data_IF_640696152386
#
_entry.id   IF_640696152386
#
_cell.length_a   1.000
_cell.length_b   1.000
_cell.length_c   1.000
_cell.angle_alpha   90.00
_cell.angle_beta   90.00
_cell.angle_gamma   90.00
#
_symmetry.space_group_name_H-M   'P 1'
#
loop_
_entity.id
_entity.type
_entity.pdbx_description
1 polymer ?
#
# COMPACT_ATOMS: atom_id res chain seq x y z
N UNK A 1 15.57 12.69 11.61
CA UNK A 1 16.71 12.58 10.91
C UNK A 1 17.12 12.59 9.99
N UNK A 2 18.04 12.93 8.52
CA UNK A 2 18.17 11.97 7.31
C UNK A 2 17.92 10.67 7.22
N UNK A 3 17.19 9.81 6.29
CA UNK A 3 17.27 8.59 5.74
C UNK A 3 16.57 8.86 4.35
N UNK A 4 16.94 9.50 3.18
CA UNK A 4 16.47 9.26 1.97
C UNK A 4 17.92 9.21 1.16
N UNK A 5 18.49 7.70 1.05
CA UNK A 5 19.11 7.36 0.46
C UNK A 5 19.42 5.62 0.68
N UNK A 6 18.80 5.11 -0.37
CA UNK A 6 19.09 3.44 -0.83
C UNK A 6 19.03 3.20 -1.92
N UNK A 7 19.40 3.28 -3.14
CA UNK A 7 19.61 3.03 -4.26
C UNK A 7 20.56 3.54 -4.67
N UNK A 8 21.99 3.05 -4.14
CA UNK A 8 23.00 3.28 -4.98
C UNK A 8 24.62 3.20 -3.98
N UNK A 9 24.73 2.52 -2.97
CA UNK A 9 25.78 2.54 -2.13
C UNK A 9 26.26 1.31 -1.29
N UNK A 10 26.19 -0.07 -1.98
CA UNK A 10 26.59 -1.21 -1.63
C UNK A 10 28.18 -0.84 -1.43
N UNK A 11 28.31 -0.87 -0.35
CA UNK A 11 29.88 -1.00 0.40
C UNK A 11 31.12 -1.07 -0.49
N UNK A 12 32.02 -0.04 -0.29
CA UNK A 12 33.95 0.22 -0.50
C UNK A 12 34.32 -0.44 0.57
N UNK A 13 34.98 -1.22 0.18
CA UNK A 13 36.52 -1.51 1.32
C UNK A 13 37.93 -2.08 0.20
N UNK A 14 38.47 -1.86 -0.23
CA UNK A 14 39.98 -2.39 -0.19
C UNK A 14 40.55 -1.45 -0.90
N UNK A 15 41.66 -0.61 0.39
CA UNK A 15 42.91 -0.06 0.05
C UNK A 15 43.44 1.08 -1.06
N UNK A 16 43.40 1.97 -0.20
CA UNK A 16 44.63 3.34 -1.31
C UNK A 16 45.64 2.97 -2.20
N UNK A 17 46.24 3.17 -3.58
CA UNK A 17 47.00 3.58 -3.86
C UNK A 17 47.04 3.65 -5.36
N UNK A 18 46.08 4.26 -5.88
CA UNK A 18 46.90 5.00 -6.87
C UNK A 18 46.02 6.26 -6.48
N UNK A 19 46.66 7.78 -6.14
CA UNK A 19 45.92 9.21 -6.15
C UNK A 19 46.90 9.21 -7.90
N UNK A 20 45.71 9.54 -8.85
CA UNK A 20 45.90 9.31 -10.60
C UNK A 20 44.95 9.78 -10.86
N UNK A 21 43.39 10.81 -11.12
CA UNK A 21 43.00 11.27 -11.92
C UNK A 21 42.60 12.44 -12.04
N UNK A 22 44.01 13.41 -11.72
CA UNK A 22 43.58 15.31 -11.61
C UNK A 22 42.55 15.62 -12.55
N UNK A 23 42.33 15.14 -13.84
CA UNK A 23 41.35 15.64 -15.02
C UNK A 23 39.86 14.66 -14.53
N UNK A 24 39.41 14.01 -13.74
CA UNK A 24 38.48 13.24 -13.22
C UNK A 24 37.12 14.45 -13.76
N UNK A 25 36.87 15.60 -13.91
CA UNK A 25 35.96 16.10 -14.32
C UNK A 25 36.04 16.71 -15.51
N UNK A 26 37.28 17.02 -15.82
CA UNK A 26 37.70 17.30 -17.47
C UNK A 26 36.93 15.96 -18.63
N UNK A 27 37.01 14.33 -18.33
CA UNK A 27 36.55 13.79 -18.70
C UNK A 27 35.17 13.29 -18.64
N UNK A 28 34.60 13.64 -17.66
CA UNK A 28 32.85 13.81 -17.50
C UNK A 28 33.08 14.34 -18.66
N UNK A 29 33.07 15.59 -18.62
CA UNK A 29 32.80 17.08 -19.45
C UNK A 29 33.25 16.82 -20.68
N UNK A 30 34.12 16.28 -21.13
CA UNK A 30 34.00 15.85 -22.36
C UNK A 30 33.33 15.02 -23.46
N UNK A 31 32.40 14.19 -22.34
CA UNK A 31 32.18 12.77 -22.99
C UNK A 31 30.10 13.92 -23.78
N UNK A 32 30.62 12.35 -24.84
CA UNK A 32 28.74 12.86 -25.63
C UNK A 32 27.89 11.98 -25.47
N UNK A 33 28.02 10.93 -23.90
CA UNK A 33 26.47 10.27 -24.12
C UNK A 33 26.35 10.39 -22.70
N UNK A 34 25.42 10.15 -22.24
CA UNK A 34 24.56 9.84 -20.50
C UNK A 34 25.52 8.93 -20.66
N UNK A 35 25.55 7.80 -21.15
CA UNK A 35 26.02 6.39 -20.38
C UNK A 35 28.06 6.54 -20.25
N UNK A 36 28.31 7.09 -20.93
CA UNK A 36 30.45 7.09 -20.97
C UNK A 36 30.25 8.49 -19.77
N UNK A 37 29.92 9.48 -19.81
CA UNK A 37 29.71 10.91 -18.61
C UNK A 37 29.50 9.75 -17.32
N UNK A 38 28.29 8.94 -17.55
CA UNK A 38 28.01 8.43 -16.06
C UNK A 38 29.18 7.39 -15.64
N UNK A 39 29.27 6.52 -16.61
CA UNK A 39 30.63 5.51 -16.16
C UNK A 39 32.04 6.19 -15.83
N UNK A 40 32.09 7.46 -16.53
CA UNK A 40 33.67 8.03 -15.90
C UNK A 40 33.36 8.90 -14.63
N UNK A 41 31.93 9.23 -14.47
CA UNK A 41 31.65 10.01 -12.86
C UNK A 41 31.79 8.90 -11.86
N UNK A 42 31.11 7.69 -12.10
CA UNK A 42 30.94 6.85 -10.76
C UNK A 42 32.86 6.37 -11.01
N UNK A 43 33.61 6.48 -11.17
CA UNK A 43 35.15 6.06 -11.34
C UNK A 43 35.86 7.37 -10.50
N UNK A 44 34.98 8.39 -11.38
CA UNK A 44 36.04 9.71 -10.57
C UNK A 44 35.50 10.35 -9.34
N UNK A 45 34.23 9.88 -8.93
CA UNK A 45 33.67 10.87 -7.87
C UNK A 45 33.96 10.68 -6.65
N UNK A 46 35.01 9.69 -6.54
CA UNK A 46 35.18 9.57 -4.93
C UNK A 46 36.18 10.67 -4.66
N UNK A 47 37.06 11.28 -5.25
CA UNK A 47 37.75 12.24 -5.54
C UNK A 47 37.80 13.53 -6.10
N UNK A 48 35.97 13.63 -6.16
CA UNK A 48 35.73 15.35 -6.25
C UNK A 48 35.48 15.71 -4.87
N UNK A 49 35.62 17.25 -5.52
CA UNK A 49 35.01 18.12 -4.84
C UNK A 49 33.17 18.30 -4.74
N UNK A 50 32.48 18.56 -3.96
CA UNK A 50 30.87 18.66 -4.11
C UNK A 50 30.43 19.54 -5.56
N UNK A 51 31.45 21.23 -5.35
CA UNK A 51 31.15 21.62 -6.63
C UNK A 51 31.67 20.95 -8.26
N UNK A 52 32.69 20.53 -7.92
CA UNK A 52 32.72 19.47 -9.34
C UNK A 52 31.89 17.85 -9.51
N UNK A 53 31.41 17.46 -8.26
CA UNK A 53 30.48 16.50 -8.62
C UNK A 53 28.76 17.60 -8.92
N UNK A 54 28.67 18.51 -8.07
CA UNK A 54 27.72 18.95 -8.87
C UNK A 54 27.74 19.45 -10.42
N UNK A 55 28.78 20.17 -11.39
CA UNK A 55 29.01 20.12 -12.16
C UNK A 55 29.11 19.21 -13.05
N UNK A 56 29.68 17.98 -12.80
CA UNK A 56 29.42 16.88 -13.57
C UNK A 56 28.00 16.33 -13.68
N UNK A 57 27.51 16.17 -12.35
CA UNK A 57 26.25 15.81 -12.81
C UNK A 57 25.34 16.85 -13.25
N UNK A 58 25.22 18.27 -13.19
CA UNK A 58 24.78 18.96 -14.07
C UNK A 58 24.90 18.52 -16.04
N UNK A 59 26.30 18.12 -15.88
CA UNK A 59 26.42 17.88 -17.69
C UNK A 59 25.60 16.26 -17.83
N UNK A 60 25.55 15.44 -17.01
CA UNK A 60 24.70 14.27 -16.97
C UNK A 60 23.21 14.49 -17.18
N UNK A 61 22.25 15.42 -16.51
CA UNK A 61 21.44 16.22 -16.85
C UNK A 61 21.46 16.56 -18.39
N UNK A 62 22.20 17.45 -18.49
CA UNK A 62 22.37 18.30 -19.96
C UNK A 62 21.75 16.90 -21.48
N UNK A 63 22.86 15.80 -20.90
CA UNK A 63 23.04 14.83 -21.83
C UNK A 63 22.04 14.33 -21.89
N UNK A 64 21.40 13.78 -20.44
CA UNK A 64 19.70 13.07 -20.66
C UNK A 64 18.58 13.59 -21.38
N UNK A 65 18.84 15.02 -20.95
CA UNK A 65 17.36 15.78 -21.85
C UNK A 65 17.68 15.77 -23.58
N UNK A 66 18.76 15.96 -23.60
CA UNK A 66 19.06 15.70 -25.05
C UNK A 66 18.73 14.60 -25.89
N UNK A 67 19.42 13.37 -24.87
CA UNK A 67 18.61 11.79 -25.40
C UNK A 67 17.60 11.86 -25.46
N UNK A 68 16.98 11.83 -24.54
CA UNK A 68 15.37 11.95 -24.08
C UNK A 68 14.71 12.87 -25.69
N UNK A 69 14.96 14.22 -26.00
CA UNK A 69 14.38 14.99 -26.73
C UNK A 69 14.93 14.30 -28.09
N UNK A 70 15.69 13.82 -27.87
CA UNK A 70 16.24 12.84 -29.47
C UNK A 70 15.21 11.54 -29.55
N UNK A 71 15.21 10.70 -28.90
CA UNK A 71 13.97 9.70 -28.95
C UNK A 71 13.00 10.24 -28.74
N UNK A 72 12.13 11.42 -28.08
CA UNK A 72 10.98 11.54 -28.74
C UNK A 72 10.72 12.20 -29.98
N UNK A 73 11.43 13.00 -30.91
CA UNK A 73 11.29 13.42 -32.09
C UNK A 73 11.74 12.01 -33.26
N UNK A 74 12.41 11.17 -32.68
CA UNK A 74 12.31 9.80 -33.03
C UNK A 74 10.83 9.16 -33.14
N UNK A 75 10.62 9.16 -32.20
CA UNK A 75 8.88 8.64 -31.56
C UNK A 75 7.76 9.18 -32.75
N UNK A 76 8.15 10.51 -32.70
CA UNK A 76 6.78 11.33 -33.84
C UNK A 76 7.18 10.94 -35.26
N UNK A 77 8.26 10.69 -35.12
CA UNK A 77 8.55 10.02 -36.84
C UNK A 77 8.21 8.85 -36.61
N UNK A 78 8.26 7.94 -36.15
CA UNK A 78 8.06 6.83 -36.47
C UNK A 78 6.78 6.43 -36.67
N UNK A 79 6.17 7.19 -35.78
CA UNK A 79 4.83 7.50 -35.81
C UNK A 79 4.25 7.76 -36.94
N UNK A 80 4.57 8.84 -37.50
CA UNK A 80 3.62 9.27 -38.60
C UNK A 80 4.57 8.39 -39.88
N UNK A 81 5.20 7.56 -40.00
CA UNK A 81 5.71 6.33 -40.85
C UNK A 81 4.95 5.24 -40.26
N UNK A 82 3.82 5.31 -39.46
CA UNK A 82 3.34 3.86 -39.28
C UNK A 82 4.28 2.75 -38.69
N UNK A 83 5.41 3.33 -38.27
CA UNK A 83 6.22 1.98 -38.12
C UNK A 83 6.21 1.91 -35.97
N UNK A 84 5.42 1.42 -35.80
CA UNK A 84 5.17 0.66 -34.54
C UNK A 84 6.07 0.10 -33.62
N UNK A 85 6.95 -0.88 -34.37
CA UNK A 85 7.82 -1.25 -33.37
C UNK A 85 9.17 -0.21 -32.70
N UNK A 86 9.54 0.85 -34.10
CA UNK A 86 10.40 1.56 -33.69
C UNK A 86 10.01 2.71 -33.13
N UNK A 87 8.65 2.89 -33.22
CA UNK A 87 8.23 4.21 -31.92
C UNK A 87 8.50 3.30 -30.73
N UNK A 88 7.47 2.75 -30.44
CA UNK A 88 7.87 1.70 -29.09
C UNK A 88 9.37 1.66 -28.54
N UNK A 89 10.25 1.17 -29.84
CA UNK A 89 11.60 1.39 -29.04
C UNK A 89 11.99 2.85 -28.60
N UNK A 90 11.75 3.87 -29.27
CA UNK A 90 12.27 5.03 -29.05
C UNK A 90 11.44 5.46 -27.69
N UNK A 91 10.11 5.18 -27.40
CA UNK A 91 9.56 5.24 -26.05
C UNK A 91 9.60 5.20 -24.96
N UNK A 92 10.59 3.76 -25.25
CA UNK A 92 11.48 3.32 -23.79
C UNK A 92 12.69 3.89 -23.70
N UNK A 93 13.12 4.04 -24.99
CA UNK A 93 14.54 5.11 -24.93
C UNK A 93 14.23 6.49 -24.59
N UNK A 94 13.31 7.13 -24.40
CA UNK A 94 12.73 8.35 -24.01
C UNK A 94 12.43 8.22 -22.55
N UNK A 95 11.65 7.46 -21.93
CA UNK A 95 11.49 6.73 -20.79
C UNK A 95 13.17 7.14 -19.67
N UNK A 96 13.39 6.01 -20.44
CA UNK A 96 14.81 5.72 -19.34
C UNK A 96 15.75 6.88 -19.65
N UNK A 97 16.05 7.99 -20.93
CA UNK A 97 16.63 9.54 -20.79
C UNK A 97 15.84 10.50 -19.40
N UNK A 98 14.67 9.85 -19.41
CA UNK A 98 13.60 11.05 -18.61
C UNK A 98 14.49 10.63 -17.58
N UNK A 99 13.95 9.59 -17.12
CA UNK A 99 14.05 9.23 -15.84
C UNK A 99 15.88 9.11 -15.23
N UNK A 100 16.84 9.27 -16.14
CA UNK A 100 17.97 9.88 -16.14
C UNK A 100 18.36 10.92 -15.65
N UNK A 101 17.21 11.79 -16.31
CA UNK A 101 17.92 13.59 -16.34
C UNK A 101 17.03 13.75 -15.01
N UNK A 102 16.31 12.94 -14.19
CA UNK A 102 15.60 13.40 -12.78
C UNK A 102 16.70 13.24 -11.95
N UNK A 103 16.65 11.80 -12.43
CA UNK A 103 17.95 11.34 -11.23
C UNK A 103 19.48 12.01 -11.19
N UNK A 104 19.92 12.15 -12.02
CA UNK A 104 21.07 13.19 -12.80
C UNK A 104 20.39 14.46 -11.47
N UNK A 105 19.45 15.23 -11.97
CA UNK A 105 19.18 16.66 -11.22
C UNK A 105 18.86 16.23 -9.60
N UNK A 106 18.51 15.63 -8.91
CA UNK A 106 18.29 15.54 -7.46
C UNK A 106 20.00 15.13 -7.26
N UNK A 107 20.66 14.49 -7.57
CA UNK A 107 22.20 14.62 -6.98
C UNK A 107 22.60 15.70 -7.63
N UNK A 108 22.87 16.15 -9.06
CA UNK A 108 23.35 17.44 -8.81
C UNK A 108 22.79 18.66 -7.74
N UNK A 109 21.86 18.91 -7.54
CA UNK A 109 21.10 19.36 -6.69
C UNK A 109 21.60 19.38 -5.45
N UNK A 110 22.23 17.97 -4.80
CA UNK A 110 22.55 17.24 -3.64
C UNK A 110 23.91 17.91 -3.24
N UNK A 111 24.31 18.19 -4.33
CA UNK A 111 26.22 17.84 -4.48
C UNK A 111 26.36 19.63 -4.23
N UNK A 112 24.90 20.00 -4.85
CA UNK A 112 25.50 21.78 -5.22
C UNK A 112 24.94 22.27 -4.13
N UNK A 113 24.15 21.47 -2.97
CA UNK A 113 23.78 22.07 -1.40
C UNK A 113 24.95 21.97 -0.50
N UNK A 114 25.67 21.07 -0.77
CA UNK A 114 26.83 20.92 0.48
C UNK A 114 28.04 22.05 0.37
N UNK A 115 28.61 22.24 1.99
CA UNK A 115 29.42 23.35 1.46
C UNK A 115 30.77 23.21 0.56
N UNK A 116 30.94 24.34 0.09
CA UNK A 116 32.05 24.15 -0.74
C UNK A 116 33.56 24.36 0.07
N UNK A 117 34.86 24.01 -0.98
CA UNK A 117 36.01 24.44 -0.34
C UNK A 117 36.47 24.84 1.03
N UNK A 118 35.86 26.60 1.07
CA UNK A 118 35.79 27.72 1.67
C UNK A 118 34.91 27.80 2.91
N UNK A 119 33.71 26.40 2.86
CA UNK A 119 32.95 26.60 4.00
C UNK A 119 31.32 26.54 3.67
N UNK A 120 31.35 27.08 2.29
CA UNK A 120 29.85 28.03 1.82
C UNK A 120 29.26 27.10 1.26
N UNK A 121 27.89 27.69 1.19
CA UNK A 121 26.68 26.76 0.53
C UNK A 121 26.64 27.97 -0.57
N UNK A 122 26.22 27.75 -1.64
CA UNK A 122 25.77 28.47 -2.93
C UNK A 122 25.49 27.74 -3.80
N UNK A 123 24.05 27.47 -4.19
CA UNK A 123 23.50 26.41 -5.00
C UNK A 123 23.65 26.72 -6.33
N UNK A 124 24.18 26.51 -7.80
CA UNK A 124 24.05 27.19 -9.16
C UNK A 124 23.11 26.62 -9.70
N UNK A 125 22.71 25.17 -9.45
CA UNK A 125 22.44 24.67 -10.96
C UNK A 125 20.60 24.24 -10.29
N UNK A 126 20.32 24.50 -8.88
CA UNK A 126 19.18 24.47 -8.53
C UNK A 126 18.05 24.81 -9.50
N UNK A 127 17.74 26.28 -9.53
CA UNK A 127 16.81 26.77 -10.07
C UNK A 127 16.68 26.54 -11.43
N UNK A 128 17.70 26.12 -12.29
CA UNK A 128 17.85 25.79 -13.93
C UNK A 128 17.20 24.62 -13.80
N UNK A 129 17.81 23.06 -12.93
CA UNK A 129 17.57 21.93 -13.40
C UNK A 129 15.76 22.10 -12.74
N UNK A 130 15.77 22.49 -11.65
CA UNK A 130 13.93 22.46 -11.46
C UNK A 130 12.89 23.13 -12.54
N UNK A 131 12.90 23.86 -13.68
CA UNK A 131 12.62 24.02 -14.25
C UNK A 131 12.29 23.17 -15.75
N UNK A 132 13.92 22.87 -16.07
CA UNK A 132 14.28 22.18 -17.16
C UNK A 132 13.43 20.68 -17.00
N UNK A 133 12.87 20.33 -15.46
CA UNK A 133 13.60 18.84 -15.16
C UNK A 133 11.83 18.69 -15.14
N UNK A 134 11.02 19.08 -14.93
CA UNK A 134 9.21 18.73 -15.35
C UNK A 134 8.85 18.04 -16.46
N UNK A 135 9.40 18.64 -17.25
CA UNK A 135 8.82 17.80 -18.46
C UNK A 135 9.36 16.12 -18.50
N UNK A 136 10.18 16.05 -18.39
CA UNK A 136 11.42 14.85 -18.05
C UNK A 136 10.57 13.71 -16.95
N UNK A 137 10.10 14.49 -16.03
CA UNK A 137 9.25 14.19 -14.85
C UNK A 137 8.06 13.28 -14.92
N UNK A 138 7.26 13.95 -15.74
CA UNK A 138 5.85 14.08 -16.22
C UNK A 138 6.26 13.39 -17.80
N UNK A 139 7.26 12.84 -18.37
CA UNK A 139 7.38 11.61 -19.35
C UNK A 139 7.10 10.25 -18.45
N UNK A 140 7.72 10.13 -17.22
CA UNK A 140 7.31 9.19 -16.26
C UNK A 140 6.13 8.60 -16.45
N UNK A 141 5.06 9.39 -16.01
CA UNK A 141 3.85 8.82 -16.01
C UNK A 141 3.52 7.66 -17.27
N UNK A 142 3.54 8.36 -18.35
CA UNK A 142 3.40 7.34 -19.29
C UNK A 142 4.02 6.33 -19.50
N UNK A 143 5.19 5.85 -19.13
CA UNK A 143 6.30 5.01 -18.70
C UNK A 143 6.34 3.78 -18.02
N UNK A 144 5.17 4.53 -16.78
CA UNK A 144 4.85 3.93 -15.19
C UNK A 144 3.53 3.29 -15.66
N UNK A 145 2.87 3.84 -16.51
CA UNK A 145 1.45 3.51 -16.77
C UNK A 145 1.55 1.83 -17.79
N UNK A 146 2.54 2.12 -18.95
CA UNK A 146 3.07 0.55 -20.00
C UNK A 146 3.23 -0.28 -19.09
N UNK A 147 4.21 0.27 -18.37
CA UNK A 147 4.94 -0.92 -17.77
C UNK A 147 3.81 -1.46 -16.85
N UNK A 148 3.20 -1.11 -15.82
CA UNK A 148 2.10 -1.27 -15.03
C UNK A 148 0.87 -2.47 -16.01
N UNK A 149 0.27 -1.79 -16.92
CA UNK A 149 -0.19 -2.33 -17.92
C UNK A 149 0.02 -3.57 -18.64
N UNK A 150 1.77 -4.00 -18.88
CA UNK A 150 2.94 -5.15 -19.02
C UNK A 150 2.78 -6.06 -18.00
N UNK A 151 1.83 -5.44 -16.57
CA UNK A 151 2.50 -6.35 -15.22
C UNK A 151 3.96 -6.18 -14.96
N UNK A 152 4.87 -5.71 -15.49
CA UNK A 152 6.10 -5.03 -15.25
C UNK A 152 6.06 -4.13 -13.85
N UNK A 153 5.88 -4.84 -12.95
CA UNK A 153 5.39 -3.77 -11.43
C UNK A 153 6.66 -3.47 -10.96
N UNK A 154 8.13 -3.74 -11.29
CA UNK A 154 9.78 -3.54 -11.52
C UNK A 154 9.80 -2.14 -12.25
N UNK A 155 9.64 -2.25 -13.28
CA UNK A 155 9.78 -1.18 -14.11
C UNK A 155 8.47 -0.23 -13.63
N UNK A 156 6.93 -0.10 -13.45
CA UNK A 156 6.18 0.43 -13.15
C UNK A 156 6.62 1.21 -11.81
N UNK A 157 7.09 0.73 -10.71
CA UNK A 157 7.24 1.32 -9.73
C UNK A 157 8.48 1.85 -9.70
N UNK A 158 9.54 2.21 -10.54
CA UNK A 158 10.30 2.25 -10.45
C UNK A 158 9.81 3.96 -11.29
N UNK A 159 9.32 3.93 -12.45
CA UNK A 159 8.90 4.96 -12.96
C UNK A 159 8.15 6.16 -12.27
N UNK A 160 6.78 5.92 -11.77
CA UNK A 160 5.52 6.48 -10.70
C UNK A 160 6.49 6.66 -9.53
N UNK A 161 7.46 6.07 -9.16
CA UNK A 161 8.29 6.25 -7.41
C UNK A 161 9.36 7.29 -7.80
N UNK A 162 9.92 7.25 -8.62
CA UNK A 162 10.66 8.79 -9.28
C UNK A 162 10.00 9.80 -9.34
N UNK A 163 8.52 9.63 -10.45
CA UNK A 163 7.54 10.66 -9.81
C UNK A 163 7.05 11.25 -8.93
N UNK A 164 6.97 10.21 -7.71
CA UNK A 164 6.58 10.82 -6.50
C UNK A 164 7.44 11.73 -5.56
N UNK A 165 8.90 10.41 -5.83
CA UNK A 165 9.79 10.84 -4.98
C UNK A 165 10.72 12.37 -5.32
N UNK A 166 10.42 12.73 -6.47
CA UNK A 166 11.06 13.87 -7.43
C UNK A 166 10.44 15.03 -6.16
N UNK A 167 8.90 15.35 -6.49
CA UNK A 167 8.47 16.31 -5.70
C UNK A 167 8.86 16.23 -4.24
N UNK A 168 9.22 15.32 -3.87
CA UNK A 168 9.74 15.68 -1.99
C UNK A 168 11.50 16.22 -2.29
N UNK A 169 11.51 15.86 -3.44
CA UNK A 169 13.26 16.46 -3.21
C UNK A 169 12.93 18.34 -3.02
N UNK A 170 13.83 18.44 -2.35
CA UNK A 170 14.67 20.14 -2.12
C UNK A 170 14.62 20.83 -4.00
N UNK A 171 15.45 19.74 -4.65
CA UNK A 171 15.27 20.39 -6.23
C UNK A 171 14.07 21.43 -6.66
N UNK A 172 12.76 20.65 -5.84
CA UNK A 172 11.62 21.50 -6.10
C UNK A 172 10.68 22.08 -4.96
N UNK A 173 11.32 22.74 -3.93
CA UNK A 173 11.04 23.23 -2.78
C UNK A 173 10.68 24.68 -3.39
N UNK A 174 11.08 25.41 -4.62
CA UNK A 174 9.95 26.58 -5.49
C UNK A 174 9.38 26.49 -6.42
N UNK A 175 8.96 24.92 -6.59
CA UNK A 175 8.39 24.60 -7.58
C UNK A 175 6.56 24.71 -7.13
N UNK A 176 5.52 25.17 -8.02
CA UNK A 176 4.23 25.29 -7.91
C UNK A 176 3.87 24.62 -8.28
N UNK A 177 3.45 23.43 -7.58
CA UNK A 177 2.31 21.93 -7.52
C UNK A 177 1.03 22.33 -7.54
N UNK A 178 0.54 23.67 -7.67
CA UNK A 178 -1.10 23.62 -7.82
C UNK A 178 -2.02 22.87 -9.01
N UNK A 179 -1.37 23.41 -10.17
CA UNK A 179 -1.71 22.22 -11.68
C UNK A 179 -1.41 20.72 -11.51
N UNK A 180 -0.87 20.77 -10.39
CA UNK A 180 -0.44 18.83 -10.70
C UNK A 180 -1.70 18.45 -10.29
N UNK A 181 -3.04 17.71 -10.21
CA UNK A 181 -3.76 17.47 -9.69
C UNK A 181 -4.01 16.17 -9.72
N UNK A 182 -3.22 15.34 -10.44
CA UNK A 182 -2.83 13.94 -10.83
C UNK A 182 -1.98 12.84 -9.43
N UNK A 183 -1.31 14.06 -8.72
CA UNK A 183 -0.58 13.31 -7.91
C UNK A 183 -0.88 11.94 -6.88
N UNK A 184 -2.13 12.66 -6.18
CA UNK A 184 -2.27 11.53 -5.26
C UNK A 184 -2.63 10.35 -6.21
N UNK A 185 -3.34 10.25 -7.49
CA UNK A 185 -3.53 8.94 -8.28
C UNK A 185 -1.76 8.09 -8.56
N UNK A 186 -0.81 9.44 -9.38
CA UNK A 186 -0.18 8.78 -9.67
C UNK A 186 0.92 8.08 -8.38
N UNK A 187 1.26 8.44 -7.12
CA UNK A 187 1.40 7.74 -5.78
C UNK A 187 0.65 6.64 -5.59
N UNK A 188 -0.86 6.66 -5.67
CA UNK A 188 -1.57 5.42 -5.54
C UNK A 188 -1.08 4.32 -6.12
N UNK A 189 -0.82 4.49 -7.92
CA UNK A 189 -0.02 3.82 -8.89
C UNK A 189 1.82 2.91 -8.84
N UNK A 190 2.23 4.06 -7.99
CA UNK A 190 3.46 3.93 -7.37
C UNK A 190 3.35 3.00 -6.17
N UNK A 191 1.91 2.93 -5.40
CA UNK A 191 2.13 2.06 -4.44
C UNK A 191 1.37 0.90 -4.60
N UNK A 192 0.82 1.25 -5.79
CA UNK A 192 0.33 -0.59 -6.43
C UNK A 192 0.84 -1.57 -6.90
N UNK A 193 2.29 -0.71 -8.20
CA UNK A 193 3.18 -1.24 -8.27
C UNK A 193 4.35 -1.86 -7.53
N UNK A 194 4.86 -0.86 -6.34
CA UNK A 194 5.45 -1.86 -5.42
C UNK A 194 5.00 -2.97 -4.54
N UNK A 195 3.42 -2.51 -4.48
CA UNK A 195 2.63 -4.05 -3.80
C UNK A 195 2.84 -5.34 -4.36
N UNK A 196 2.46 -5.28 -6.21
CA UNK A 196 3.01 -6.24 -6.84
C UNK A 196 4.69 -6.57 -7.08
N UNK A 197 5.02 -5.53 -7.37
CA UNK A 197 6.59 -5.89 -6.90
C UNK A 197 7.04 -6.64 -5.66
N UNK A 198 6.33 -6.96 -4.65
CA UNK A 198 6.69 -7.28 -3.36
C UNK A 198 7.93 -6.00 -2.64
N UNK A 199 7.65 -4.65 -2.94
CA UNK A 199 8.04 -4.02 -1.69
C UNK A 199 7.52 -3.10 -1.14
N UNK A 200 7.02 -3.93 -0.02
CA UNK A 200 5.92 -3.93 1.09
C UNK A 200 7.11 -2.05 1.65
N UNK A 201 7.89 -1.93 1.92
CA UNK A 201 8.45 -0.69 2.17
C UNK A 201 8.16 0.70 1.41
N UNK A 202 8.29 0.69 -0.20
CA UNK A 202 8.16 1.56 -1.17
C UNK A 202 7.06 1.46 -1.08
N UNK A 203 5.73 0.32 -1.26
CA UNK A 203 3.99 0.69 -1.11
C UNK A 203 3.99 1.50 0.19
N UNK A 204 4.76 1.48 1.08
CA UNK A 204 3.73 1.96 2.66
C UNK A 204 4.54 3.76 2.01
N UNK A 205 5.71 3.67 1.88
CA UNK A 205 6.43 5.37 1.24
C UNK A 205 5.18 5.86 0.30
N UNK A 206 4.95 5.32 -0.53
CA UNK A 206 3.89 6.13 -1.82
C UNK A 206 2.77 6.17 -1.46
N UNK A 207 2.17 5.19 -0.38
CA UNK A 207 0.77 5.24 -0.29
C UNK A 207 0.97 6.80 0.83
N UNK A 208 1.76 7.00 1.64
CA UNK A 208 2.50 8.07 2.73
C UNK A 208 2.12 9.33 1.57
N UNK A 209 2.65 9.44 0.73
CA UNK A 209 2.50 10.45 -0.60
C UNK A 209 1.46 10.86 -1.04
N UNK A 210 0.78 9.80 -1.53
CA UNK A 210 -0.55 10.03 -1.78
C UNK A 210 -1.48 10.40 -0.65
N UNK A 211 -1.42 9.50 0.91
CA UNK A 211 -2.19 10.52 1.58
C UNK A 211 -2.09 12.02 1.89
N UNK A 212 -0.54 12.40 1.70
CA UNK A 212 -0.85 13.65 2.04
C UNK A 212 -0.68 14.90 0.68
N UNK A 213 -1.72 13.94 -0.76
CA UNK A 213 -2.25 14.46 -1.86
C UNK A 213 -3.40 15.76 -1.43
N UNK A 214 -3.76 14.84 0.36
CA UNK A 214 -5.61 15.39 0.28
C UNK A 214 -6.45 14.74 -0.60
N UNK A 215 -6.38 14.03 -1.62
CA UNK A 215 -6.94 13.67 -2.53
C UNK A 215 -8.20 12.47 -1.54
N UNK A 216 -9.21 12.59 -1.80
CA UNK A 216 -10.11 11.87 -0.79
C UNK A 216 -11.03 10.73 -2.00
N UNK A 217 -10.54 10.53 -3.44
CA UNK A 217 -11.74 9.79 -3.88
C UNK A 217 -10.71 8.45 -4.01
N UNK A 218 -9.11 8.60 -4.20
CA UNK A 218 -8.50 7.55 -4.00
C UNK A 218 -7.99 6.50 -2.11
N UNK A 219 -8.54 7.18 -1.27
CA UNK A 219 -8.25 7.38 -0.23
C UNK A 219 -8.06 5.76 0.50
N UNK A 220 -9.78 5.45 0.42
CA UNK A 220 -10.08 3.97 0.75
C UNK A 220 -9.26 2.72 -0.16
N UNK A 221 -8.55 3.20 -1.52
CA UNK A 221 -8.18 2.63 -1.87
C UNK A 221 -6.45 2.18 -2.06
N UNK A 222 -5.95 3.59 -0.99
CA UNK A 222 -4.51 3.74 -0.82
C UNK A 222 -4.98 3.25 0.58
N UNK A 223 -5.49 3.03 1.52
CA UNK A 223 -5.65 2.43 2.83
C UNK A 223 -5.63 1.05 2.44
N UNK A 224 -6.45 0.47 1.61
CA UNK A 224 -6.47 -1.08 1.48
C UNK A 224 -5.01 -1.45 1.12
N UNK A 225 -4.26 -1.12 0.14
CA UNK A 225 -2.95 -1.34 -0.66
C UNK A 225 -1.66 -1.44 0.25
N UNK A 226 -2.06 -0.16 1.66
CA UNK A 226 -1.39 0.15 2.52
C UNK A 226 -0.75 -0.95 3.57
N UNK A 227 -2.16 -1.31 4.08
CA UNK A 227 -2.59 -2.50 4.95
C UNK A 227 -2.14 -3.90 4.53
N UNK A 228 -2.56 -4.17 2.75
CA UNK A 228 -2.18 -5.54 2.72
C UNK A 228 -0.05 -5.27 2.77
N UNK A 229 0.29 -3.98 2.55
CA UNK A 229 2.14 -4.19 2.54
C UNK A 229 2.49 -4.16 3.77
N UNK A 230 1.73 -4.20 4.93
CA UNK A 230 2.12 -3.89 6.19
C UNK A 230 1.67 -5.68 6.64
N UNK A 231 0.98 -6.48 5.82
CA UNK A 231 0.39 -7.49 6.17
C UNK A 231 1.53 -8.22 5.39
N UNK A 232 1.77 -8.18 4.70
CA UNK A 232 2.85 -8.56 4.03
C UNK A 232 4.24 -8.76 4.70
N UNK A 233 4.98 -7.30 5.06
CA UNK A 233 5.87 -7.29 5.80
C UNK A 233 6.10 -7.82 6.64
N UNK A 234 5.14 -7.98 7.48
CA UNK A 234 4.76 -8.91 8.94
C UNK A 234 4.82 -10.04 8.54
N UNK A 235 4.17 -10.88 7.74
CA UNK A 235 4.47 -12.03 7.38
C UNK A 235 5.88 -12.62 7.16
N UNK A 236 6.42 -11.68 6.07
CA UNK A 236 7.71 -11.62 5.70
C UNK A 236 8.57 -11.67 6.77
N UNK A 237 8.15 -11.20 7.85
CA UNK A 237 8.88 -10.69 9.16
C UNK A 237 10.24 -9.62 9.20
N UNK A 238 9.45 -9.15 8.53
CA UNK A 238 10.30 -7.44 8.19
C UNK A 238 10.12 -6.70 8.99
N UNK A 239 8.76 -6.52 9.51
CA UNK A 239 8.50 -6.04 10.88
C UNK A 239 7.67 -7.03 11.70
N UNK A 240 7.84 -6.76 12.78
CA UNK A 240 7.41 -7.87 13.69
C UNK A 240 5.90 -7.32 14.41
N UNK A 241 5.16 -8.14 14.94
CA UNK A 241 3.66 -7.74 15.65
C UNK A 241 3.53 -6.66 15.94
N UNK A 242 4.44 -6.04 16.65
CA UNK A 242 4.39 -4.28 17.27
C UNK A 242 4.14 -3.79 16.72
N UNK A 243 5.03 -3.68 15.69
CA UNK A 243 5.21 -2.59 14.88
C UNK A 243 4.42 -2.67 13.86
N UNK A 244 3.92 -3.67 13.67
CA UNK A 244 2.24 -3.80 12.47
C UNK A 244 1.35 -3.42 13.19
N UNK A 245 1.02 -3.96 14.57
CA UNK A 245 -0.17 -3.38 15.40
C UNK A 245 -0.06 -2.09 15.38
N UNK A 246 1.05 -1.13 15.88
CA UNK A 246 1.57 0.02 16.20
C UNK A 246 1.37 1.07 14.42
N UNK A 247 1.67 0.36 13.51
CA UNK A 247 1.12 1.00 12.43
C UNK A 247 -0.02 0.94 11.39
N UNK A 248 -1.13 -0.49 12.07
CA UNK A 248 -2.23 -0.08 11.73
C UNK A 248 -3.33 0.86 12.98
N UNK A 249 -2.29 0.69 13.95
CA UNK A 249 -2.98 1.96 15.12
C UNK A 249 -3.25 3.12 14.74
N UNK A 250 -1.84 3.57 14.22
CA UNK A 250 -1.46 5.09 13.62
C UNK A 250 -2.65 5.15 12.62
N UNK A 251 -2.94 4.32 11.90
CA UNK A 251 -4.00 4.52 10.61
C UNK A 251 -5.17 4.60 11.25
N UNK A 252 -5.50 4.11 12.07
CA UNK A 252 -7.25 3.74 12.41
C UNK A 252 -7.26 5.53 13.22
N UNK A 253 -6.36 5.63 14.09
CA UNK A 253 -6.21 7.52 14.92
C UNK A 253 -6.47 8.24 13.54
N UNK A 254 -5.84 8.35 12.25
CA UNK A 254 -5.41 9.17 11.17
C UNK A 254 -6.98 9.23 10.52
N UNK A 255 -7.85 7.84 10.40
CA UNK A 255 -8.76 7.17 9.35
C UNK A 255 -9.81 6.59 10.75
N UNK A 256 -10.19 7.43 11.49
CA UNK A 256 -11.17 6.44 12.41
C UNK A 256 -12.79 6.22 12.08
N UNK A 257 -13.12 6.55 10.70
CA UNK A 257 -14.59 6.14 10.20
C UNK A 257 -14.44 5.43 9.16
N UNK A 258 -12.60 4.88 8.69
CA UNK A 258 -12.62 3.25 7.84
C UNK A 258 -13.04 2.02 8.11
N UNK A 259 -14.08 1.48 7.64
CA UNK A 259 -14.26 0.08 8.24
C UNK A 259 -13.02 -0.69 8.23
N UNK A 260 -12.72 -0.73 7.23
CA UNK A 260 -11.49 -1.41 6.74
C UNK A 260 -10.16 -1.71 7.90
N UNK A 261 -9.75 -1.09 8.46
CA UNK A 261 -8.62 -0.15 9.21
C UNK A 261 -9.10 -0.78 10.82
N UNK A 262 -10.30 -0.39 10.99
CA UNK A 262 -11.19 -0.32 12.26
C UNK A 262 -11.08 -2.23 12.27
N UNK A 263 -11.82 -2.84 11.46
CA UNK A 263 -11.55 -4.40 11.60
C UNK A 263 -10.61 -5.27 11.45
N UNK A 264 -9.35 -4.52 10.95
CA UNK A 264 -8.07 -5.05 10.64
C UNK A 264 -7.42 -4.67 11.99
N UNK A 265 -7.95 -3.66 12.91
CA UNK A 265 -6.84 -3.27 14.24
C UNK A 265 -7.52 -4.05 14.81
N UNK A 266 -9.35 -4.39 15.35
CA UNK A 266 -9.57 -5.68 16.16
C UNK A 266 -8.92 -7.01 16.34
N UNK A 267 -9.03 -7.22 14.69
CA UNK A 267 -8.34 -8.80 14.29
C UNK A 267 -6.73 -8.68 15.30
N UNK A 268 -6.04 -7.90 14.74
CA UNK A 268 -4.76 -8.13 15.29
C UNK A 268 -4.96 -8.09 16.78
N UNK A 269 -5.79 -7.24 17.33
CA UNK A 269 -5.98 -7.80 18.74
C UNK A 269 -6.33 -8.76 19.30
N UNK A 270 -7.14 -9.37 18.45
CA UNK A 270 -7.73 -10.59 18.74
C UNK A 270 -6.68 -11.88 18.70
N UNK A 271 -5.89 -11.62 17.32
CA UNK A 271 -4.94 -12.68 17.07
C UNK A 271 -3.75 -12.75 18.17
N UNK A 272 -3.27 -11.23 18.46
CA UNK A 272 -2.46 -10.90 19.53
C UNK A 272 -3.04 -11.75 21.32
N UNK A 273 -4.01 -11.89 21.27
CA UNK A 273 -5.11 -11.95 22.59
C UNK A 273 -5.11 -11.30 23.54
N UNK A 274 -4.97 -9.75 22.65
CA UNK A 274 -4.92 -8.39 23.75
C UNK A 274 -6.69 -7.94 23.60
N UNK A 275 -7.05 -8.79 24.34
CA UNK A 275 -8.49 -8.37 25.16
C UNK A 275 -9.03 -7.60 25.29
N UNK A 276 -8.36 -6.55 25.83
CA UNK A 276 -7.80 -5.27 26.58
C UNK A 276 -8.00 -4.16 25.33
N UNK A 277 -7.08 -4.11 24.38
CA UNK A 277 -6.87 -3.27 23.46
C UNK A 277 -8.09 -3.61 22.51
N UNK A 278 -8.37 -4.74 22.45
CA UNK A 278 -9.55 -4.99 21.37
C UNK A 278 -10.83 -3.95 21.82
N UNK A 279 -10.94 -4.49 23.28
CA UNK A 279 -12.10 -3.79 24.12
C UNK A 279 -12.70 -2.51 24.12
N UNK A 280 -11.01 -1.69 24.15
CA UNK A 280 -10.69 -0.43 24.11
C UNK A 280 -11.12 0.46 22.94
N UNK A 281 -10.88 -0.34 21.94
CA UNK A 281 -10.90 0.40 20.54
C UNK A 281 -12.26 0.07 19.87
N UNK A 282 -12.85 -0.97 20.70
CA UNK A 282 -15.02 -1.37 20.26
C UNK A 282 -15.63 -0.26 21.17
N UNK A 283 -14.80 0.25 22.48
CA UNK A 283 -15.53 0.99 23.63
C UNK A 283 -15.54 2.37 23.00
N UNK A 284 -14.73 2.91 22.57
CA UNK A 284 -14.04 4.41 21.65
C UNK A 284 -14.81 4.32 20.73
N UNK A 285 -15.10 3.39 19.53
CA UNK A 285 -16.37 3.35 18.82
C UNK A 285 -17.74 3.70 18.88
N UNK A 286 -18.17 2.98 19.84
CA UNK A 286 -19.35 3.29 20.91
C UNK A 286 -19.79 3.95 21.44
N UNK A 287 -18.75 4.07 21.70
CA UNK A 287 -18.80 6.32 22.64
C UNK A 287 -19.12 7.22 21.88
N UNK A 288 -18.37 7.01 20.49
CA UNK A 288 -18.43 7.82 19.04
C UNK A 288 -20.14 8.15 18.70
N UNK A 289 -20.00 6.28 18.28
CA UNK A 289 -21.74 6.04 18.06
C UNK A 289 -22.23 4.93 18.40
N UNK A 290 -23.10 4.90 19.31
CA UNK A 290 -23.72 3.33 20.15
C UNK A 290 -24.39 2.51 19.19
N UNK A 291 -24.84 2.89 17.94
CA UNK A 291 -25.36 1.95 16.89
C UNK A 291 -24.41 1.79 15.86
N UNK A 292 -23.22 1.98 15.65
CA UNK A 292 -22.37 1.77 15.03
C UNK A 292 -21.85 0.04 14.48
N UNK A 293 -22.32 0.17 13.17
CA UNK A 293 -23.11 -1.50 12.88
C UNK A 293 -21.61 -2.15 13.14
N UNK A 294 -20.56 -1.64 12.40
CA UNK A 294 -19.84 -2.65 12.77
C UNK A 294 -18.62 -3.08 13.58
N UNK A 295 -18.65 -2.35 15.21
CA UNK A 295 -18.14 -2.20 16.29
C UNK A 295 -19.12 -3.33 17.23
N UNK A 296 -20.31 -3.17 17.09
CA UNK A 296 -21.67 -3.71 17.66
C UNK A 296 -21.40 -5.14 16.87
N UNK A 297 -20.81 -4.99 16.08
CA UNK A 297 -20.33 -7.11 15.32
C UNK A 297 -19.60 -7.63 15.68
N UNK A 298 -18.36 -6.47 16.28
CA UNK A 298 -17.04 -7.22 16.75
C UNK A 298 -17.54 -7.69 18.21
N UNK A 299 -18.24 -6.62 18.91
CA UNK A 299 -18.94 -7.63 20.24
C UNK A 299 -19.52 -8.40 19.95
N UNK A 300 -20.56 -8.66 19.20
CA UNK A 300 -21.10 -9.54 19.10
C UNK A 300 -19.92 -11.31 18.94
N UNK A 301 -19.12 -10.76 17.83
CA UNK A 301 -17.80 -11.64 18.03
C UNK A 301 -16.91 -12.05 18.89
N UNK A 302 -16.97 -11.06 19.96
CA UNK A 302 -16.04 -11.10 21.03
C UNK A 302 -16.91 -12.37 22.07
N UNK A 303 -17.89 -11.71 22.04
CA UNK A 303 -19.24 -12.42 22.83
C UNK A 303 -19.35 -14.13 22.48
N UNK A 304 -19.55 -14.05 20.87
CA UNK A 304 -19.30 -15.11 20.37
C UNK A 304 -18.13 -16.28 20.70
N UNK A 305 -16.78 -15.52 20.99
CA UNK A 305 -15.62 -16.53 21.14
C UNK A 305 -15.67 -17.24 22.60
N UNK A 306 -16.36 -16.46 23.56
CA UNK A 306 -16.41 -16.46 24.90
C UNK A 306 -17.34 -18.00 25.62
N UNK A 307 -18.44 -17.48 24.09
CA UNK A 307 -19.30 -18.76 24.46
C UNK A 307 -20.33 -18.04 25.06
N UNK A 308 -20.68 -16.48 24.61
CA UNK A 308 -21.92 -15.83 25.32
C UNK A 308 -22.72 -15.74 24.60
N UNK A 309 -23.49 -16.68 23.82
CA UNK A 309 -23.81 -16.54 22.58
C UNK A 309 -25.18 -15.61 23.04
N UNK A 310 -25.97 -15.18 23.76
CA UNK A 310 -27.32 -14.18 23.90
C UNK A 310 -26.87 -13.12 23.84
N UNK A 311 -25.30 -12.86 24.46
CA UNK A 311 -24.81 -11.13 24.77
C UNK A 311 -24.58 -11.03 23.04
N UNK A 312 -23.86 -11.97 22.69
CA UNK A 312 -23.39 -12.48 20.90
C UNK A 312 -25.00 -11.77 20.23
N UNK A 313 -25.98 -12.38 20.06
CA UNK A 313 -27.07 -12.19 19.77
C UNK A 313 -27.66 -10.89 19.69
N UNK A 314 -27.56 -10.66 20.80
CA UNK A 314 -28.05 -9.05 20.78
C UNK A 314 -27.08 -8.00 20.18
N UNK A 315 -25.54 -7.96 20.41
CA UNK A 315 -24.88 -6.89 19.82
C UNK A 315 -25.15 -7.41 18.61
N UNK A 316 -25.13 -8.47 17.69
CA UNK A 316 -25.83 -8.48 16.25
C UNK A 316 -27.20 -7.69 15.80
N UNK A 317 -27.82 -7.82 16.58
CA UNK A 317 -28.89 -7.82 16.68
C UNK A 317 -28.97 -6.03 16.58
N UNK A 318 -27.89 -5.44 17.29
CA UNK A 318 -28.00 -3.77 17.56
C UNK A 318 -27.26 -3.50 15.91
N UNK A 319 -26.08 -4.33 15.62
CA UNK A 319 -25.56 -4.02 14.33
C UNK A 319 -26.56 -4.50 13.18
N UNK A 320 -27.65 -5.16 12.98
CA UNK A 320 -28.56 -5.27 12.11
C UNK A 320 -29.61 -4.18 11.93
N UNK A 321 -30.02 -3.48 13.02
CA UNK A 321 -30.84 -2.30 13.38
C UNK A 321 -30.06 -1.29 13.07
N UNK A 322 -28.60 -1.15 13.10
CA UNK A 322 -27.99 0.17 12.26
C UNK A 322 -28.16 0.19 10.63
N UNK A 323 -27.32 -1.73 10.33
CA UNK A 323 -27.38 -2.00 8.97
C UNK A 323 -28.09 -3.41 8.89
N UNK A 324 -29.47 -3.47 8.06
CA UNK A 324 -30.08 -4.39 7.87
C UNK A 324 -29.40 -5.26 7.26
N UNK A 325 -28.79 -4.98 5.99
CA UNK A 325 -28.18 -5.78 4.56
C UNK A 325 -26.85 -6.55 5.25
N UNK A 326 -26.10 -6.24 6.68
CA UNK A 326 -24.60 -6.66 7.27
C UNK A 326 -25.42 -8.32 7.24
N UNK A 327 -25.10 -8.96 5.79
CA UNK A 327 -25.10 -10.54 6.20
C UNK A 327 -24.10 -11.02 7.30
N UNK A 328 -22.89 -10.66 7.24
CA UNK A 328 -22.07 -11.36 7.83
C UNK A 328 -22.53 -11.64 9.74
N UNK A 329 -23.08 -10.11 9.86
CA UNK A 329 -23.77 -10.32 11.35
C UNK A 329 -25.38 -10.92 11.29
N UNK A 330 -25.98 -11.08 10.41
CA UNK A 330 -27.05 -11.98 10.31
C UNK A 330 -26.93 -13.29 10.15
N UNK A 331 -25.84 -13.83 9.41
CA UNK A 331 -25.13 -15.46 9.64
C UNK A 331 -24.24 -15.64 10.97
N UNK A 332 -24.09 -14.57 11.69
CA UNK A 332 -23.46 -15.42 12.96
C UNK A 332 -24.41 -14.81 14.03
N UNK A 333 -25.92 -14.43 13.39
CA UNK A 333 -26.80 -14.52 14.66
C UNK A 333 -27.22 -16.40 14.28
N UNK A 334 -27.55 -16.92 13.69
CA UNK A 334 -27.86 -17.90 12.77
C UNK A 334 -26.89 -19.13 13.61
N UNK A 335 -25.44 -18.75 13.87
CA UNK A 335 -24.50 -19.60 14.10
C UNK A 335 -24.42 -19.52 15.33
N UNK A 336 -25.21 -18.35 16.06
CA UNK A 336 -25.20 -18.62 17.36
C UNK A 336 -26.27 -19.18 17.74
N UNK A 337 -27.28 -19.29 17.40
CA UNK A 337 -28.59 -20.27 17.39
C UNK A 337 -27.91 -21.75 17.36
N UNK A 338 -27.50 -22.03 16.02
CA UNK A 338 -26.78 -23.22 16.14
C UNK A 338 -25.98 -23.68 17.11
N UNK A 339 -25.15 -23.01 17.37
CA UNK A 339 -23.91 -23.46 18.86
C UNK A 339 -24.45 -23.69 20.43
N UNK A 340 -25.52 -22.79 20.20
CA UNK A 340 -26.00 -22.96 21.92
C UNK A 340 -27.26 -24.38 21.38
N UNK A 341 -28.31 -24.73 20.33
CA UNK A 341 -28.24 -25.62 20.45
C UNK A 341 -27.68 -27.41 20.13
N UNK A 342 -26.61 -26.98 20.05
CA UNK A 342 -25.78 -27.82 19.52
C UNK A 342 -25.12 -28.24 21.15
N UNK A 343 -24.58 -27.16 21.92
CA UNK A 343 -24.25 -26.97 23.25
C UNK A 343 -24.69 -27.62 24.29
N UNK A 344 -26.55 -27.58 23.88
CA UNK A 344 -27.53 -28.28 24.82
C UNK A 344 -27.78 -29.57 24.52
N UNK A 345 -27.61 -30.18 23.35
CA UNK A 345 -27.52 -31.45 22.79
C UNK A 345 -25.88 -31.89 23.27
N UNK A 346 -25.37 -31.80 23.20
CA UNK A 346 -24.00 -32.22 23.61
C UNK A 346 -23.73 -32.65 25.29
N UNK A 347 -24.45 -31.72 26.20
CA UNK A 347 -24.52 -32.05 27.42
C UNK A 347 -25.28 -32.60 27.93
N UNK A 348 -26.60 -33.25 27.00
CA UNK A 348 -28.01 -33.65 27.52
C UNK A 348 -28.43 -34.93 26.74
N UNK A 349 -27.52 -35.45 25.51
CA UNK A 349 -27.37 -36.82 25.21
C UNK A 349 -27.04 -38.04 26.00
N UNK A 350 -28.36 -39.41 25.97
CA UNK A 350 -27.32 -40.72 26.52
C UNK A 350 -26.31 -41.19 25.64
N UNK A 351 -25.61 -42.08 26.31
CA UNK A 351 -24.91 -43.21 25.16
C UNK A 351 -25.07 -43.14 24.19
N UNK A 352 -26.71 -43.69 23.85
CA UNK A 352 -27.40 -43.89 22.54
C UNK A 352 -27.34 -42.37 21.43
N UNK A 353 -27.22 -41.21 22.20
CA UNK A 353 -27.77 -40.22 21.03
C UNK A 353 -28.96 -39.40 21.65
N UNK A 354 -29.32 -40.01 22.41
CA UNK A 354 -30.97 -39.46 23.05
C UNK A 354 -31.19 -38.23 23.76
N UNK A 355 -31.80 -37.13 23.15
CA UNK A 355 -31.70 -36.01 23.97
C UNK A 355 -32.75 -35.98 25.10
N UNK A 356 -32.19 -35.98 26.47
CA UNK A 356 -33.35 -35.37 27.26
C UNK A 356 -34.63 -34.62 26.64
N UNK A 357 -36.12 -35.54 27.09
CA UNK A 357 -37.04 -34.72 26.18
C UNK A 357 -37.65 -33.33 27.19
N UNK A 358 -37.27 -33.06 28.49
CA UNK A 358 -37.36 -31.80 28.54
C UNK A 358 -36.25 -30.63 27.86
N UNK A 359 -35.65 -30.99 27.28
CA UNK A 359 -34.54 -30.16 26.66
C UNK A 359 -35.07 -29.66 25.02
N UNK A 360 -35.87 -30.73 24.51
CA UNK A 360 -35.75 -30.79 23.07
C UNK A 360 -36.85 -29.75 22.39
N UNK A 361 -37.83 -29.49 23.10
CA UNK A 361 -38.46 -28.05 22.24
C UNK A 361 -37.47 -26.97 22.33
N UNK A 362 -36.81 -26.82 23.63
CA UNK A 362 -35.76 -25.56 23.41
C UNK A 362 -34.92 -25.61 22.06
N UNK A 363 -34.05 -26.88 22.31
CA UNK A 363 -33.25 -26.87 20.80
C UNK A 363 -33.85 -26.58 19.32
N UNK A 364 -35.05 -27.38 19.35
CA UNK A 364 -35.66 -27.49 18.01
C UNK A 364 -36.55 -25.65 17.86
N UNK A 365 -36.55 -25.03 19.09
CA UNK A 365 -36.47 -24.07 18.86
C UNK A 365 -35.65 -22.89 18.37
N UNK A 366 -34.44 -23.48 18.78
CA UNK A 366 -33.13 -22.61 17.95
C UNK A 366 -32.89 -23.13 17.41
N UNK A 367 -33.01 -24.53 16.84
CA UNK A 367 -32.65 -24.39 15.21
C UNK A 367 -33.02 -24.15 14.74
N UNK A 368 -34.92 -23.63 14.75
CA UNK A 368 -35.71 -22.95 14.30
C UNK A 368 -35.26 -22.07 13.69
N UNK A 369 -34.77 -21.31 14.63
CA UNK A 369 -34.52 -19.77 14.26
C UNK A 369 -33.21 -19.39 13.44
N UNK A 370 -32.40 -20.61 14.03
CA UNK A 370 -31.13 -20.76 12.92
C UNK A 370 -31.47 -20.94 11.61
N UNK A 371 -32.14 -21.90 11.07
CA UNK A 371 -32.51 -21.91 9.88
C UNK A 371 -32.99 -20.77 9.07
N UNK A 372 -34.57 -20.32 9.69
CA UNK A 372 -34.96 -18.98 9.33
C UNK A 372 -34.13 -17.97 8.55
N UNK A 373 -33.36 -17.45 9.69
CA UNK A 373 -31.73 -16.59 9.72
C UNK A 373 -30.93 -16.87 8.19
N UNK A 374 -30.40 -18.34 8.50
CA UNK A 374 -29.43 -18.82 7.31
C UNK A 374 -30.70 -18.79 6.09
N UNK A 375 -31.97 -19.03 5.69
CA UNK A 375 -32.65 -19.01 4.74
C UNK A 375 -33.17 -17.61 3.98
N UNK A 376 -33.08 -16.48 4.76
CA UNK A 376 -33.14 -15.20 4.59
C UNK A 376 -31.58 -15.02 4.26
N UNK A 377 -30.75 -15.61 4.73
CA UNK A 377 -29.13 -15.07 4.38
C UNK A 377 -28.98 -15.58 2.58
N UNK A 378 -29.47 -16.72 2.39
CA UNK A 378 -29.64 -17.70 1.44
C UNK A 378 -30.64 -16.77 0.19
N UNK A 379 -31.53 -15.99 1.02
CA UNK A 379 -32.09 -14.85 -0.22
C UNK A 379 -31.32 -13.97 -0.69
N UNK A 380 -31.29 -13.24 0.65
CA UNK A 380 -30.39 -12.54 -0.04
C UNK A 380 -28.86 -12.00 -0.66
N UNK A 381 -28.12 -13.67 -0.42
CA UNK A 381 -26.89 -13.86 -0.87
C UNK A 381 -27.02 -15.06 -1.57
N UNK A 382 -27.86 -15.80 -2.84
CA UNK A 382 -28.00 -16.77 -3.34
C UNK A 382 -26.50 -17.78 -3.72
N UNK A 383 -25.63 -17.13 -4.29
CA UNK A 383 -23.95 -17.30 -5.31
C UNK A 383 -23.22 -17.38 -4.18
N UNK A 384 -23.67 -16.45 -2.55
CA UNK A 384 -22.65 -16.92 -1.43
C UNK A 384 -21.47 -15.75 -2.05
N UNK A 385 -21.67 -15.06 -2.82
CA UNK A 385 -20.50 -13.86 -2.81
C UNK A 385 -19.98 -12.80 -1.73
N UNK A 386 -20.79 -12.91 -0.41
CA UNK A 386 -19.73 -12.53 0.44
C UNK A 386 -20.53 -13.38 1.63
N UNK A 387 -20.85 -14.61 1.72
CA UNK A 387 -21.37 -15.11 2.79
C UNK A 387 -21.57 -16.24 2.61
N UNK A 388 -20.78 -17.46 3.56
CA UNK A 388 -21.14 -18.89 2.88
C UNK A 388 -21.86 -19.89 3.84
N UNK A 389 -23.65 -19.59 3.81
CA UNK A 389 -24.57 -19.82 4.87
C UNK A 389 -24.74 -21.40 4.25
N UNK A 390 -24.43 -22.20 3.22
CA UNK A 390 -24.94 -23.44 2.79
C UNK A 390 -24.68 -24.08 3.88
N UNK A 391 -23.59 -24.89 4.09
CA UNK A 391 -23.02 -25.59 5.02
C UNK A 391 -23.19 -25.20 6.70
N UNK A 392 -23.59 -24.37 7.41
CA UNK A 392 -24.66 -24.45 8.65
C UNK A 392 -26.24 -24.36 8.35
N UNK A 393 -26.83 -24.21 7.41
CA UNK A 393 -27.78 -24.27 6.89
C UNK A 393 -27.92 -25.91 6.66
N UNK A 394 -27.49 -26.80 6.22
CA UNK A 394 -27.38 -28.13 6.04
C UNK A 394 -27.03 -28.59 7.08
N UNK A 395 -26.37 -28.21 8.08
CA UNK A 395 -26.11 -28.71 9.56
C UNK A 395 -27.38 -28.74 10.27
N UNK A 396 -28.40 -27.62 10.20
CA UNK A 396 -28.99 -27.45 10.59
C UNK A 396 -30.40 -28.49 10.53
N UNK A 397 -30.89 -28.68 8.97
CA UNK A 397 -32.02 -29.43 8.60
C UNK A 397 -30.88 -30.88 9.04
N UNK A 398 -29.97 -31.32 9.05
CA UNK A 398 -29.61 -32.48 9.31
C UNK A 398 -29.96 -33.46 10.91
N UNK A 399 -29.87 -31.65 11.82
CA UNK A 399 -29.91 -32.01 13.24
C UNK A 399 -31.10 -32.57 13.51
N UNK A 400 -32.14 -31.48 12.87
CA UNK A 400 -34.01 -31.35 12.89
C UNK A 400 -34.52 -32.75 12.87
N UNK A 401 -33.69 -33.68 11.39
CA UNK A 401 -34.58 -34.04 10.89
C UNK A 401 -34.26 -36.02 11.97
N UNK A 402 -32.42 -35.62 12.67
CA UNK A 402 -32.35 -36.86 13.59
C UNK A 402 -32.22 -36.49 14.84
N UNK A 403 -32.89 -35.34 15.80
CA UNK A 403 -33.05 -35.56 16.88
C UNK A 403 -34.01 -36.24 17.37
N UNK A 404 -33.25 -37.18 17.74
CA UNK A 404 -34.16 -38.33 18.75
C UNK A 404 -34.54 -37.69 20.14
#
# INVERSE_FOLDING_TARGET
MKKIMLMAATVMMSLAANAQNPDGLKKVMSASNYSEANGLLKTAAATMTNVEKAKAYNKLVDLAITESTKAEEGAVKAQLAQNTDEMNKLNIEKAKASYNAVEAAMLCNEADNQPNEKGQVKPKFMSKNAGRILPMRNNLINAGLDAYNSKDYASAEKYFGMFAEARQNSLFSKTDFSAETNYGQICYYAALAAYFNKDGKKCSEYADYAFKSGDKEILNDVITVKLGALEEQAKAAQIDTAAYINDVKKLAEAYPENEGVFGKLVALYDESGDKAGAKKVLDARLQANPNDAMANAYVGQNAQAENKFDEAIAAYQKALAAKPDFLAAKLNVGICYLTKAAGVIDANTDARGNLKPEMKDGVIADLNKAKTVFEEVKAADPDKTQVNWSFPLERVNYILENIK
#
